data_IF_512122212028
#
_entry.id   IF_512122212028
#
_cell.length_a   1.000
_cell.length_b   1.000
_cell.length_c   1.000
_cell.angle_alpha   90.00
_cell.angle_beta   90.00
_cell.angle_gamma   90.00
#
_symmetry.space_group_name_H-M   'P 1'
#
loop_
_entity.id
_entity.type
_entity.pdbx_description
1 polymer ?
#
# COMPACT_ATOMS: atom_id res chain seq x y z
N UNK A 1 -25.75 -21.11 -8.96
CA UNK A 1 -24.40 -21.88 -9.12
C UNK A 1 -23.82 -22.45 -10.74
N UNK A 2 -24.38 -21.98 -11.92
CA UNK A 2 -23.86 -21.62 -12.96
C UNK A 2 -23.61 -20.33 -13.45
N UNK A 3 -24.34 -19.43 -12.83
CA UNK A 3 -24.37 -17.52 -13.04
C UNK A 3 -22.44 -17.59 -12.27
N UNK A 4 -22.64 -17.54 -11.50
CA UNK A 4 -21.05 -17.51 -10.52
C UNK A 4 -20.00 -17.73 -11.34
N UNK A 5 -19.99 -18.68 -12.17
CA UNK A 5 -18.79 -19.31 -12.94
C UNK A 5 -18.48 -19.01 -13.94
N UNK A 6 -19.72 -18.59 -14.76
CA UNK A 6 -19.69 -17.51 -16.04
C UNK A 6 -19.24 -16.15 -15.82
N UNK A 7 -19.78 -15.21 -14.39
CA UNK A 7 -18.89 -14.38 -14.06
C UNK A 7 -17.61 -14.44 -13.99
N UNK A 8 -17.28 -15.47 -13.24
CA UNK A 8 -15.79 -15.67 -12.48
C UNK A 8 -14.84 -15.91 -14.37
N UNK A 9 -15.17 -16.62 -15.14
CA UNK A 9 -14.93 -16.59 -16.51
C UNK A 9 -14.46 -15.50 -17.14
N UNK A 10 -15.52 -14.55 -17.13
CA UNK A 10 -15.57 -13.23 -17.77
C UNK A 10 -14.55 -12.69 -16.93
N UNK A 11 -14.49 -12.15 -15.94
CA UNK A 11 -13.48 -11.63 -15.02
C UNK A 11 -12.33 -11.87 -15.19
N UNK A 12 -12.12 -13.30 -15.12
CA UNK A 12 -10.41 -13.66 -15.21
C UNK A 12 -10.15 -13.49 -16.68
N UNK A 13 -11.03 -13.63 -17.74
CA UNK A 13 -10.53 -13.30 -19.35
C UNK A 13 -10.46 -11.95 -20.07
N UNK A 14 -11.00 -10.58 -18.79
CA UNK A 14 -10.74 -9.36 -19.32
C UNK A 14 -9.51 -9.15 -18.04
N UNK A 15 -9.10 -9.71 -17.34
CA UNK A 15 -7.72 -9.42 -16.41
C UNK A 15 -6.47 -10.22 -17.49
N UNK A 16 -6.54 -11.14 -18.31
CA UNK A 16 -5.64 -11.52 -18.91
C UNK A 16 -5.31 -10.98 -20.36
N UNK A 17 -6.72 -10.07 -21.10
CA UNK A 17 -7.02 -9.01 -21.78
C UNK A 17 -6.07 -8.30 -21.42
N UNK A 18 -6.21 -6.99 -20.51
CA UNK A 18 -5.51 -6.26 -20.04
C UNK A 18 -4.72 -5.89 -19.06
N UNK A 19 -4.31 -7.22 -18.69
CA UNK A 19 -3.08 -7.39 -17.61
C UNK A 19 -2.03 -7.20 -18.32
N UNK A 20 -0.86 -5.81 -18.22
CA UNK A 20 0.24 -5.52 -18.96
C UNK A 20 1.04 -7.16 -18.81
N UNK A 21 0.81 -7.78 -20.29
CA UNK A 21 1.46 -8.78 -21.29
C UNK A 21 3.67 -7.99 -20.72
N UNK A 22 3.22 -7.56 -20.01
CA UNK A 22 4.92 -7.54 -19.25
C UNK A 22 5.06 -8.01 -17.24
N UNK A 23 4.29 -9.31 -17.50
CA UNK A 23 4.69 -10.05 -16.47
C UNK A 23 6.24 -10.27 -16.13
N UNK A 24 6.90 -10.58 -17.75
CA UNK A 24 8.20 -10.31 -17.24
C UNK A 24 8.96 -9.12 -17.16
N UNK A 25 9.09 -8.16 -16.64
CA UNK A 25 9.75 -7.39 -16.16
C UNK A 25 9.17 -6.77 -15.20
N UNK A 26 8.57 -7.30 -14.11
CA UNK A 26 8.32 -7.20 -13.04
C UNK A 26 9.57 -6.94 -11.89
N UNK A 27 9.87 -5.66 -11.67
CA UNK A 27 11.69 -5.23 -10.85
C UNK A 27 11.43 -6.53 -9.17
N UNK A 28 12.30 -7.02 -8.98
CA UNK A 28 12.21 -7.33 -7.96
C UNK A 28 13.05 -6.49 -6.70
N UNK A 29 12.87 -6.79 -5.53
CA UNK A 29 13.44 -5.76 -4.84
C UNK A 29 14.01 -6.71 -3.56
N UNK A 30 14.86 -5.91 -2.89
CA UNK A 30 16.16 -7.16 -1.93
C UNK A 30 15.53 -5.89 -0.59
N UNK A 31 15.01 -7.02 0.58
CA UNK A 31 14.59 -6.75 1.70
C UNK A 31 15.13 -6.11 2.58
N UNK A 32 16.88 -6.25 2.91
CA UNK A 32 17.83 -5.91 3.68
C UNK A 32 18.85 -4.63 3.89
N UNK A 33 18.63 -3.45 3.59
CA UNK A 33 19.72 -2.75 3.86
C UNK A 33 18.91 -1.74 5.36
N UNK A 34 20.36 -1.94 6.13
CA UNK A 34 19.94 -1.46 7.57
C UNK A 34 19.19 -1.06 8.05
N UNK A 35 18.30 -1.14 9.02
CA UNK A 35 17.19 0.15 9.65
C UNK A 35 17.14 -0.71 10.85
N UNK A 36 18.65 -0.03 11.72
CA UNK A 36 18.22 -0.25 13.57
C UNK A 36 18.40 1.15 14.15
N UNK A 37 19.25 1.87 13.60
CA UNK A 37 20.10 2.80 14.52
C UNK A 37 18.97 4.37 14.02
N UNK A 38 18.44 4.67 12.93
CA UNK A 38 17.78 5.90 12.91
C UNK A 38 15.87 6.20 13.59
N UNK A 39 15.29 4.79 13.71
CA UNK A 39 13.87 4.76 14.34
C UNK A 39 13.67 5.54 15.09
N UNK A 40 14.58 5.81 16.26
CA UNK A 40 14.62 7.03 17.30
C UNK A 40 14.10 8.38 17.47
N UNK A 41 15.41 8.94 16.52
CA UNK A 41 15.67 10.49 16.32
C UNK A 41 15.01 10.70 15.66
N UNK A 42 13.94 9.74 14.88
CA UNK A 42 12.90 10.25 13.50
C UNK A 42 12.00 10.94 13.74
N UNK A 43 11.53 9.26 14.43
CA UNK A 43 10.00 9.26 15.55
C UNK A 43 9.28 11.05 15.84
N UNK A 44 10.53 11.56 16.60
CA UNK A 44 10.49 12.52 17.31
C UNK A 44 10.63 14.05 16.23
N UNK A 45 11.12 14.17 15.25
CA UNK A 45 11.15 14.98 14.46
C UNK A 45 9.67 14.46 13.28
N UNK A 46 9.53 13.89 12.87
CA UNK A 46 7.89 13.93 12.05
C UNK A 46 6.81 14.13 13.19
N UNK A 47 6.75 13.82 15.08
CA UNK A 47 5.72 14.00 15.87
C UNK A 47 6.11 15.33 15.96
N UNK A 48 7.14 16.38 15.71
CA UNK A 48 7.40 17.43 15.99
C UNK A 48 6.23 18.60 14.59
N UNK A 49 6.97 17.93 13.61
CA UNK A 49 5.92 18.21 12.26
C UNK A 49 4.67 18.26 12.57
N UNK A 50 4.44 17.04 13.19
CA UNK A 50 2.41 16.88 12.97
C UNK A 50 1.81 17.55 14.45
N UNK A 51 2.89 17.44 15.10
CA UNK A 51 2.23 18.71 16.22
C UNK A 51 2.90 19.96 15.94
N UNK A 52 3.11 20.31 15.54
CA UNK A 52 3.57 21.99 14.82
C UNK A 52 2.85 22.21 14.31
N UNK A 53 1.46 23.05 15.02
CA UNK A 53 0.83 24.32 14.35
C UNK A 53 1.38 24.94 13.03
N UNK A 54 0.98 25.30 11.61
CA UNK A 54 1.74 26.35 11.54
C UNK A 54 1.84 27.46 11.56
N UNK A 55 3.05 27.15 11.70
CA UNK A 55 3.88 28.29 12.67
C UNK A 55 4.86 28.19 11.97
N UNK A 56 4.91 29.49 11.06
CA UNK A 56 6.09 30.06 10.22
C UNK A 56 7.77 29.62 10.51
N UNK A 57 8.78 29.31 9.95
CA UNK A 57 9.97 29.06 10.15
C UNK A 57 10.37 28.26 8.56
N UNK A 58 11.29 29.06 7.69
CA UNK A 58 12.04 28.62 6.55
C UNK A 58 11.41 28.15 5.18
N UNK A 59 11.04 29.03 4.45
CA UNK A 59 10.98 28.62 3.05
C UNK A 59 11.84 28.18 2.52
N UNK A 60 12.41 26.95 2.34
CA UNK A 60 13.04 26.55 0.92
C UNK A 60 13.56 25.30 1.53
N UNK A 61 12.55 24.54 2.44
CA UNK A 61 12.59 23.06 2.25
C UNK A 61 11.69 22.34 1.27
N UNK A 62 12.21 21.85 0.54
CA UNK A 62 11.50 21.13 -0.82
C UNK A 62 10.68 20.25 -0.20
N UNK A 63 8.92 20.46 -0.26
CA UNK A 63 8.47 19.20 -0.02
C UNK A 63 8.47 18.31 0.06
N UNK A 64 8.94 17.11 1.06
CA UNK A 64 9.11 15.91 0.35
C UNK A 64 8.05 15.12 0.39
N UNK A 65 7.75 13.73 -0.67
CA UNK A 65 6.80 12.94 -0.86
C UNK A 65 6.15 12.34 0.60
N UNK A 66 6.86 12.45 1.89
CA UNK A 66 6.72 11.70 2.90
C UNK A 66 5.22 12.85 3.66
N UNK A 67 5.89 14.37 3.84
CA UNK A 67 5.03 15.25 4.07
C UNK A 67 3.70 15.02 3.14
N UNK A 68 3.81 14.85 1.94
CA UNK A 68 2.39 15.40 1.11
C UNK A 68 1.48 13.76 1.44
N UNK A 69 1.87 12.81 1.26
CA UNK A 69 1.64 11.42 1.93
C UNK A 69 0.88 11.91 3.47
N UNK A 70 1.31 12.25 3.98
CA UNK A 70 1.16 12.52 6.13
C UNK A 70 -0.48 13.66 5.93
N UNK A 71 0.15 14.48 4.72
CA UNK A 71 -0.91 15.60 4.75
C UNK A 71 -2.36 14.79 4.33
N UNK A 72 -2.25 14.10 3.38
CA UNK A 72 -3.74 13.35 2.96
C UNK A 72 -3.65 12.07 4.18
N UNK A 73 -3.30 12.25 4.47
CA UNK A 73 -3.36 10.99 5.41
C UNK A 73 -3.71 11.33 6.92
N UNK A 74 -3.62 12.48 7.50
CA UNK A 74 -4.47 13.26 8.53
C UNK A 74 -5.24 12.86 9.15
N UNK A 75 -6.29 12.77 8.47
CA UNK A 75 -7.41 12.51 8.91
C UNK A 75 -7.83 10.65 8.85
N UNK A 76 -6.88 9.85 8.49
CA UNK A 76 -6.96 8.23 8.96
C UNK A 76 -6.62 7.99 10.07
N UNK A 77 -7.16 6.45 10.44
CA UNK A 77 -7.00 5.66 11.43
C UNK A 77 -5.40 5.22 11.56
N UNK A 78 -4.03 5.64 12.03
CA UNK A 78 -2.83 5.21 12.10
C UNK A 78 -2.79 3.69 12.94
N UNK A 79 -2.68 2.45 11.94
CA UNK A 79 -2.74 1.65 12.52
C UNK A 79 -1.20 1.00 13.81
N UNK A 80 -0.62 1.10 14.63
CA UNK A 80 0.31 1.03 15.34
C UNK A 80 0.51 -0.74 15.66
N UNK A 81 -0.38 -1.36 15.72
CA UNK A 81 -0.28 -2.89 15.62
C UNK A 81 0.44 -3.43 14.79
N UNK A 82 0.51 -2.77 13.44
CA UNK A 82 1.25 -3.40 12.33
C UNK A 82 2.98 -3.05 12.36
N UNK A 83 3.14 -1.92 12.85
CA UNK A 83 4.95 -1.17 13.07
C UNK A 83 5.83 -2.55 13.44
N UNK A 84 5.04 -3.42 14.33
CA UNK A 84 6.12 -4.30 14.74
C UNK A 84 6.17 -5.98 13.69
N UNK A 85 5.39 -5.56 12.59
CA UNK A 85 5.29 -6.42 11.95
C UNK A 85 6.08 -6.30 10.31
N UNK A 86 6.24 -5.29 10.07
CA UNK A 86 7.08 -4.54 8.95
C UNK A 86 7.88 -3.56 9.62
N UNK A 87 8.80 -3.47 9.55
CA UNK A 87 9.80 -2.82 9.90
C UNK A 87 10.15 -1.35 9.00
N UNK A 88 10.33 -0.29 10.02
CA UNK A 88 9.95 0.83 8.64
C UNK A 88 9.11 1.21 7.99
N UNK A 89 7.86 0.43 8.59
CA UNK A 89 6.39 0.50 7.21
C UNK A 89 5.69 1.45 8.86
N UNK A 90 4.94 2.82 8.17
CA UNK A 90 3.79 3.08 9.02
C UNK A 90 2.57 2.71 8.31
N UNK A 91 1.52 2.33 8.49
CA UNK A 91 -0.02 1.86 8.09
C UNK A 91 -1.26 2.84 8.67
N UNK A 92 -2.30 2.75 7.65
CA UNK A 92 -2.96 3.59 8.15
C UNK A 92 -4.95 2.77 7.13
N UNK A 93 -5.66 2.43 8.26
CA UNK A 93 -6.54 2.35 7.43
C UNK A 93 -7.27 3.02 7.04
N UNK A 94 -7.66 2.38 5.99
CA UNK A 94 -8.84 3.27 4.95
C UNK A 94 -9.72 3.13 4.53
N UNK A 95 -11.07 3.45 5.17
CA UNK A 95 -12.34 3.13 4.85
C UNK A 95 -13.31 3.30 3.51
N UNK A 96 -14.02 1.96 3.58
CA UNK A 96 -14.39 1.45 1.93
C UNK A 96 -15.67 3.02 2.60
N UNK A 97 -15.10 4.03 1.17
CA UNK A 97 -16.66 4.71 1.04
C UNK A 97 -16.53 4.45 -0.25
N UNK A 98 -18.04 4.89 -0.68
CA UNK A 98 -17.91 5.16 -2.00
C UNK A 98 -17.59 6.39 -3.39
N UNK A 99 -17.59 7.40 -2.29
CA UNK A 99 -17.37 8.75 -2.63
C UNK A 99 -15.40 8.86 -2.27
N UNK A 100 -15.15 9.33 -3.22
CA UNK A 100 -13.43 9.87 -2.96
C UNK A 100 -13.36 11.48 -2.82
N UNK A 101 -13.50 12.17 -1.63
CA UNK A 101 -13.24 13.51 -1.57
C UNK A 101 -11.83 13.94 -1.63
N UNK A 102 -11.55 14.82 -2.31
CA UNK A 102 -10.13 15.50 -3.16
C UNK A 102 -10.16 16.90 -2.90
N UNK A 103 -9.95 17.65 -1.98
CA UNK A 103 -9.90 18.70 -1.49
C UNK A 103 -9.03 19.98 -1.65
N UNK A 104 -8.15 19.02 -2.42
CA UNK A 104 -6.58 19.84 -2.81
C UNK A 104 -6.29 18.87 -4.33
N UNK A 105 -6.26 19.70 -5.21
CA UNK A 105 -6.00 19.38 -6.58
C UNK A 105 -4.22 19.14 -6.67
N UNK A 106 -3.47 19.65 -5.22
CA UNK A 106 -1.85 19.68 -5.52
C UNK A 106 -1.73 18.26 -5.12
N UNK A 107 -2.55 17.66 -4.44
CA UNK A 107 -2.41 16.55 -3.48
C UNK A 107 -2.64 15.68 -4.69
N UNK A 108 -3.32 15.52 -5.13
CA UNK A 108 -4.06 14.91 -6.02
C UNK A 108 -3.15 13.08 -6.91
N UNK A 109 -1.79 13.29 -7.08
CA UNK A 109 -0.85 12.18 -6.96
C UNK A 109 -0.96 11.29 -6.19
N UNK A 110 -1.18 11.90 -4.88
CA UNK A 110 -1.21 11.10 -3.48
C UNK A 110 -2.54 10.73 -3.12
N UNK A 111 -3.54 11.14 -3.72
CA UNK A 111 -5.31 10.51 -3.89
C UNK A 111 -5.15 9.70 -4.16
N UNK A 112 -4.75 9.79 -5.71
CA UNK A 112 -4.53 8.55 -6.92
C UNK A 112 -3.66 7.63 -6.23
N UNK A 113 -2.82 7.99 -5.81
CA UNK A 113 -1.96 6.23 -4.82
C UNK A 113 -2.62 5.78 -3.60
N UNK A 114 -3.17 6.75 -2.59
CA UNK A 114 -3.74 6.00 -1.76
C UNK A 114 -5.20 5.39 -2.11
N UNK A 115 -5.94 6.22 -3.10
CA UNK A 115 -7.37 5.56 -3.30
C UNK A 115 -6.96 4.62 -4.94
N UNK A 116 -5.33 3.86 -5.33
CA UNK A 116 -5.74 3.30 -6.34
C UNK A 116 -6.05 2.15 -6.65
N UNK A 117 -6.23 1.49 -5.54
CA UNK A 117 -6.99 0.44 -5.46
C UNK A 117 -8.77 0.31 -5.57
N UNK A 118 -9.10 1.53 -5.08
CA UNK A 118 -10.46 1.69 -6.09
C UNK A 118 -10.34 2.54 -7.08
N UNK A 119 -9.18 2.94 -7.80
CA UNK A 119 -9.74 3.74 -8.61
C UNK A 119 -8.83 2.64 -10.39
N UNK A 120 -8.56 2.07 -9.87
CA UNK A 120 -8.29 0.43 -10.79
C UNK A 120 -9.42 -0.48 -11.28
N UNK A 121 -10.63 0.51 -11.03
CA UNK A 121 -11.88 0.14 -11.23
C UNK A 121 -12.43 0.79 -12.31
N UNK A 122 -12.83 0.53 -13.97
CA UNK A 122 -13.19 -1.09 -13.85
C UNK A 122 -12.33 -2.15 -14.50
N UNK A 123 -11.42 -2.08 -14.49
CA UNK A 123 -10.07 -3.12 -15.20
C UNK A 123 -9.85 -4.13 -14.08
N UNK A 124 -9.79 -3.55 -12.57
CA UNK A 124 -9.50 -4.50 -11.65
C UNK A 124 -10.58 -4.22 -10.35
N UNK A 125 -10.86 -5.17 -9.97
CA UNK A 125 -12.18 -4.80 -9.06
C UNK A 125 -11.45 -5.74 -7.64
N UNK A 126 -10.62 -4.61 -7.43
CA UNK A 126 -10.43 -5.07 -5.66
C UNK A 126 -11.01 -4.63 -5.10
N UNK A 127 -11.98 -3.73 -4.81
CA UNK A 127 -13.18 -3.52 -3.65
C UNK A 127 -13.98 -4.93 -3.69
N UNK A 128 -14.25 -5.83 -4.23
CA UNK A 128 -14.84 -7.68 -3.74
C UNK A 128 -14.05 -7.74 -2.47
N UNK A 129 -12.78 -7.77 -2.07
CA UNK A 129 -11.66 -8.23 -1.43
C UNK A 129 -11.99 -7.51 -0.18
N UNK A 130 -12.17 -5.76 -0.28
CA UNK A 130 -11.86 -5.18 0.92
C UNK A 130 -13.17 -4.95 1.38
N UNK A 131 -14.19 -4.94 0.65
CA UNK A 131 -16.10 -4.31 1.06
C UNK A 131 -16.42 -5.25 1.72
N UNK A 132 -16.11 -6.35 2.06
CA UNK A 132 -16.66 -6.89 3.04
C UNK A 132 -16.15 -6.45 4.78
N UNK A 133 -15.00 -6.40 4.77
CA UNK A 133 -14.22 -5.74 6.29
C UNK A 133 -14.80 -4.12 6.53
N UNK A 134 -14.72 -3.33 5.36
CA UNK A 134 -15.30 -2.09 5.45
C UNK A 134 -14.20 -1.36 4.89
N UNK A 135 -12.87 -1.28 4.90
CA UNK A 135 -11.44 -0.62 4.98
C UNK A 135 -10.17 -1.70 4.25
N UNK A 136 -9.51 -1.27 3.37
CA UNK A 136 -8.21 -1.52 3.53
C UNK A 136 -6.92 -0.85 4.19
N UNK A 137 -5.51 -1.77 3.90
CA UNK A 137 -4.79 -0.84 4.66
C UNK A 137 -3.73 -0.27 3.74
N UNK A 138 -3.34 0.70 4.06
CA UNK A 138 -2.26 2.02 3.18
C UNK A 138 -1.14 1.98 3.85
N UNK A 139 0.34 1.38 3.50
CA UNK A 139 1.16 1.45 3.93
C UNK A 139 2.13 2.32 3.53
N UNK A 140 3.16 3.27 4.15
CA UNK A 140 4.15 3.58 3.72
C UNK A 140 5.85 3.01 3.88
N UNK A 141 6.74 2.86 3.69
CA UNK A 141 7.86 2.17 3.61
C UNK A 141 9.20 3.15 3.64
N UNK A 142 9.42 3.80 4.52
CA UNK A 142 10.67 4.90 4.68
C UNK A 142 11.76 4.10 4.16
N UNK A 143 12.52 5.14 3.94
CA UNK A 143 14.41 5.00 3.13
C UNK A 143 15.20 5.96 5.01
N UNK A 144 16.24 5.19 5.08
CA UNK A 144 16.98 5.76 5.88
C UNK A 144 17.23 7.29 6.34
N UNK A 145 16.62 7.88 5.13
CA UNK A 145 16.49 10.19 4.57
C UNK A 145 15.05 10.31 5.14
N UNK A 146 14.21 9.16 5.87
CA UNK A 146 12.39 9.55 6.19
C UNK A 146 12.12 9.83 4.89
N UNK A 147 12.46 9.59 3.53
CA UNK A 147 11.83 9.78 2.56
C UNK A 147 10.96 8.35 2.22
N UNK A 148 9.78 8.52 1.35
CA UNK A 148 9.19 7.45 1.11
C UNK A 148 9.71 6.34 -0.23
N UNK A 149 9.92 5.32 0.12
CA UNK A 149 10.79 4.52 -0.79
C UNK A 149 9.51 3.76 -1.53
N UNK A 150 8.79 2.69 -0.71
CA UNK A 150 7.47 2.20 -1.46
C UNK A 150 6.27 2.50 -0.42
N UNK A 151 5.26 2.27 -1.08
CA UNK A 151 3.74 2.30 -1.08
C UNK A 151 3.16 0.85 -1.24
N UNK A 152 2.41 0.68 0.25
CA UNK A 152 2.02 -0.55 0.58
C UNK A 152 0.57 -0.70 0.64
N UNK A 153 0.28 -2.03 -0.32
CA UNK A 153 -1.43 -2.18 0.23
C UNK A 153 -1.35 -3.26 0.69
N UNK A 154 -2.73 -3.18 1.96
CA UNK A 154 -2.94 -4.45 3.00
C UNK A 154 -4.08 -4.98 2.27
N UNK A 155 -4.75 -6.06 2.17
CA UNK A 155 -5.84 -6.63 2.00
C UNK A 155 -6.01 -7.95 3.45
N UNK A 156 -7.15 -7.64 4.20
CA UNK A 156 -7.20 -8.74 5.04
C UNK A 156 -7.63 -10.16 4.67
N UNK A 157 -6.93 -10.98 5.20
CA UNK A 157 -7.54 -12.28 4.26
C UNK A 157 -6.72 -13.56 4.67
N UNK A 158 -7.07 -14.88 5.07
CA UNK A 158 -6.32 -16.19 5.60
C UNK A 158 -5.59 -16.18 4.75
N UNK A 159 -4.29 -16.61 5.05
CA UNK A 159 -2.82 -17.42 3.94
C UNK A 159 -3.66 -18.79 3.16
N UNK A 160 -4.47 -18.06 2.49
CA UNK A 160 -4.64 -19.37 1.47
C UNK A 160 -5.42 -18.63 -0.02
N UNK A 161 -4.64 -19.51 -1.01
CA UNK A 161 -5.05 -18.76 -2.70
C UNK A 161 -6.14 -18.58 -2.86
N UNK A 162 -7.53 -18.80 -2.10
CA UNK A 162 -8.56 -18.21 -2.02
C UNK A 162 -9.10 -16.59 -1.97
N UNK A 163 -8.25 -16.32 -0.28
CA UNK A 163 -8.36 -15.51 -0.21
C UNK A 163 -7.39 -14.42 -0.30
N UNK A 164 -6.08 -14.64 -0.98
CA UNK A 164 -5.61 -13.96 -1.76
C UNK A 164 -6.08 -13.42 -3.13
N UNK A 165 -5.88 -11.68 -3.19
CA UNK A 165 -6.36 -10.75 -3.96
C UNK A 165 -5.53 -11.89 -5.39
N UNK A 166 -6.51 -12.34 -6.21
CA UNK A 166 -6.90 -12.73 -7.63
C UNK A 166 -5.36 -13.70 -8.08
N UNK A 167 -5.02 -14.75 -7.16
CA UNK A 167 -4.18 -15.50 -6.66
C UNK A 167 -3.10 -15.31 -6.71
N UNK A 168 -2.44 -13.84 -6.49
CA UNK A 168 -1.31 -13.22 -6.46
C UNK A 168 -0.93 -12.44 -7.80
N UNK A 169 -1.64 -12.80 -9.07
CA UNK A 169 -1.49 -12.12 -10.34
C UNK A 169 -1.32 -10.42 -10.21
N UNK A 170 -1.81 -9.77 -9.59
CA UNK A 170 -1.85 -8.92 -9.35
C UNK A 170 -1.07 -7.49 -8.23
N UNK A 171 0.10 -8.57 -7.98
CA UNK A 171 1.12 -8.81 -7.11
C UNK A 171 0.79 -8.04 -5.34
N UNK A 172 -0.08 -8.87 -5.05
CA UNK A 172 -0.58 -9.13 -3.74
C UNK A 172 -0.17 -10.71 -3.74
N UNK A 173 1.83 -10.30 -2.78
CA UNK A 173 2.27 -11.85 -2.84
C UNK A 173 2.98 -12.11 -1.64
N UNK A 174 2.74 -11.40 -0.38
CA UNK A 174 2.98 -11.41 0.51
C UNK A 174 2.45 -11.35 1.45
N UNK A 175 2.19 -12.21 2.35
CA UNK A 175 1.08 -12.51 3.64
C UNK A 175 2.19 -12.70 4.92
N UNK A 176 1.03 -11.72 5.54
CA UNK A 176 1.62 -11.29 7.15
C UNK A 176 0.63 -11.83 7.81
N UNK A 177 0.88 -12.20 9.72
CA UNK A 177 0.20 -12.46 10.51
C UNK A 177 -0.16 -11.20 11.07
N UNK A 178 -1.51 -10.86 10.92
CA UNK A 178 -1.78 -9.77 11.72
C UNK A 178 -3.38 -10.13 12.35
N UNK A 179 -3.97 -9.64 13.49
CA UNK A 179 -5.51 -9.99 14.24
C UNK A 179 -5.32 -11.85 13.94
N UNK A 180 -6.48 -12.43 13.65
CA UNK A 180 -7.07 -13.87 13.48
C UNK A 180 -6.74 -14.44 12.18
N UNK A 181 -6.97 -12.99 11.05
CA UNK A 181 -6.93 -13.80 9.45
C UNK A 181 -5.71 -13.44 9.27
N UNK A 182 -4.77 -12.70 9.11
CA UNK A 182 -3.53 -11.87 8.21
C UNK A 182 -4.22 -10.86 7.44
N UNK A 183 -2.74 -10.66 6.48
CA UNK A 183 -3.10 -9.31 5.47
C UNK A 183 -2.26 -10.32 4.49
N UNK A 184 -2.85 -9.85 3.38
CA UNK A 184 -2.00 -10.00 1.79
C UNK A 184 -1.30 -8.19 1.65
N UNK A 185 -0.15 -8.41 1.21
CA UNK A 185 0.50 -7.29 0.83
C UNK A 185 0.92 -7.20 -0.57
N UNK A 186 0.99 -6.54 -1.13
CA UNK A 186 0.86 -5.34 -2.27
C UNK A 186 2.15 -4.75 -2.23
N UNK A 187 3.40 -4.24 -2.87
CA UNK A 187 4.36 -3.58 -3.02
C UNK A 187 4.16 -2.94 -4.28
N UNK A 188 4.20 -1.34 -4.05
CA UNK A 188 4.08 -0.63 -5.11
C UNK A 188 5.17 0.29 -5.34
N UNK A 189 5.51 1.13 -6.25
CA UNK A 189 6.82 1.86 -6.62
C UNK A 189 6.24 3.21 -6.68
N UNK A 190 5.95 4.08 -5.75
CA UNK A 190 5.42 5.50 -5.94
C UNK A 190 6.29 5.97 -7.29
N UNK A 191 7.33 5.49 -7.76
CA UNK A 191 8.16 6.84 -8.45
C UNK A 191 7.75 6.44 -10.24
N UNK A 192 8.04 4.93 -10.11
CA UNK A 192 7.79 4.38 -11.48
C UNK A 192 6.20 3.96 -11.57
N UNK A 193 5.05 3.78 -10.89
CA UNK A 193 4.14 3.20 -10.79
C UNK A 193 4.21 1.74 -11.53
N UNK A 194 4.83 1.11 -10.89
CA UNK A 194 5.45 -0.38 -11.14
C UNK A 194 4.90 -1.26 -9.58
N UNK A 195 4.24 -1.77 -9.29
CA UNK A 195 4.03 -3.23 -8.69
C UNK A 195 5.47 -3.68 -8.93
N UNK A 196 5.85 -4.06 -7.29
CA UNK A 196 7.51 -4.93 -7.28
C UNK A 196 6.73 -5.96 -6.50
N UNK A 197 7.57 -7.21 -7.04
CA UNK A 197 7.34 -8.38 -6.40
C UNK A 197 8.70 -8.74 -5.43
N UNK A 198 8.44 -9.20 -3.79
CA UNK A 198 9.75 -9.21 -2.84
C UNK A 198 10.44 -10.65 -3.65
N UNK A 199 12.01 -10.65 -3.78
CA UNK A 199 12.78 -11.76 -3.82
C UNK A 199 12.13 -12.88 -2.67
N UNK A 200 12.36 -13.79 -3.18
CA UNK A 200 12.18 -15.27 -2.21
C UNK A 200 14.15 -15.42 -1.72
N UNK A 201 13.93 -15.20 -0.88
CA UNK A 201 15.50 -15.85 -0.02
C UNK A 201 15.65 -17.05 -0.62
N UNK A 202 16.24 -17.28 -1.14
CA UNK A 202 16.98 -19.24 -1.38
C UNK A 202 17.39 -18.85 -0.03
N UNK A 203 16.45 -20.11 0.60
CA UNK A 203 17.01 -20.67 2.37
C UNK A 203 18.17 -21.50 0.87
N UNK A 204 19.59 -21.06 0.95
CA UNK A 204 20.66 -22.28 0.96
C UNK A 204 20.61 -23.31 2.42
N UNK A 205 20.72 -24.39 1.39
CA UNK A 205 20.35 -26.02 2.28
C UNK A 205 21.72 -26.38 2.91
#
# INVERSE_FOLDING_TARGET
NKDTDNERNIEYSFIDEYAPKTIGNIPFVDDDEDIMGAERGFEDDILQDISGGIGDRNKNKKRTHAAMFHSVLKNFEEVKELRDVEKGVRWWKIPFDYDIDIDDNKLYPYFCALYHLKMAYPYINYIKYFKKCGHYYFGLKYNPDGEVKHLMYGIEGGNNMNEQPYMGMTGFVKWIKFKDKGMWIMFYNPYTGCIMIPKKKNRER
#
